data_IF_984754084817
#
_entry.id   IF_984754084817
#
_cell.length_a   1.000
_cell.length_b   1.000
_cell.length_c   1.000
_cell.angle_alpha   90.00
_cell.angle_beta   90.00
_cell.angle_gamma   90.00
#
_symmetry.space_group_name_H-M   'P 1'
#
loop_
_entity.id
_entity.type
_entity.pdbx_description
1 polymer ?
#
# COMPACT_ATOMS: atom_id res chain seq x y z
N UNK A 1 -25.89 -4.26 -10.28
CA UNK A 1 -24.20 -3.65 -10.21
C UNK A 1 -24.42 -2.70 -9.37
N UNK A 2 -25.09 -1.36 -8.80
CA UNK A 2 -24.66 -0.52 -8.06
C UNK A 2 -23.92 -0.92 -6.89
N UNK A 3 -24.59 -1.91 -5.56
CA UNK A 3 -24.04 -2.39 -4.54
C UNK A 3 -22.23 -2.95 -4.30
N UNK A 4 -22.16 -3.76 -5.70
CA UNK A 4 -20.68 -4.21 -5.96
C UNK A 4 -19.73 -3.34 -5.93
N UNK A 5 -20.24 -2.32 -6.84
CA UNK A 5 -19.53 -1.00 -7.05
C UNK A 5 -19.24 -0.06 -6.37
N UNK A 6 -20.04 0.15 -5.08
CA UNK A 6 -19.90 0.80 -4.13
C UNK A 6 -18.99 -0.01 -2.56
N UNK A 7 -18.89 -1.08 -3.10
CA UNK A 7 -18.08 -1.67 -1.93
C UNK A 7 -16.79 -1.91 -2.50
N UNK A 8 -16.36 -2.00 -3.78
CA UNK A 8 -14.82 -2.03 -3.82
C UNK A 8 -14.51 -0.46 -4.33
N UNK A 9 -15.36 0.34 -4.59
CA UNK A 9 -14.75 2.17 -4.19
C UNK A 9 -14.59 2.11 -2.76
N UNK A 10 -15.37 2.23 -1.66
CA UNK A 10 -15.45 1.80 -0.44
C UNK A 10 -13.89 1.11 0.41
N UNK A 11 -13.56 -0.15 0.06
CA UNK A 11 -12.57 -0.93 0.03
C UNK A 11 -11.22 0.06 -0.85
N UNK A 12 -11.39 0.37 -1.76
CA UNK A 12 -10.44 0.76 -1.94
C UNK A 12 -9.59 2.47 -1.24
N UNK A 13 -11.07 2.93 -0.75
CA UNK A 13 -10.95 4.56 0.04
C UNK A 13 -9.65 3.47 1.25
N UNK A 14 -10.39 2.59 1.83
CA UNK A 14 -10.03 1.79 3.54
C UNK A 14 -8.57 1.65 2.68
N UNK A 15 -8.25 1.11 1.72
CA UNK A 15 -6.58 0.62 1.44
C UNK A 15 -6.21 2.27 1.55
N UNK A 16 -6.59 3.24 0.98
CA UNK A 16 -5.75 4.36 0.91
C UNK A 16 -5.62 5.17 2.28
N UNK A 17 -6.26 4.83 3.37
CA UNK A 17 -6.57 5.38 4.72
C UNK A 17 -5.54 4.45 5.15
N UNK A 18 -5.40 3.52 5.39
CA UNK A 18 -4.89 2.89 5.81
C UNK A 18 -2.96 2.58 5.02
N UNK A 19 -3.06 2.62 4.23
CA UNK A 19 -1.17 2.80 3.38
C UNK A 19 -0.90 4.06 4.27
N UNK A 20 -1.95 5.11 3.98
CA UNK A 20 -1.24 6.32 4.21
C UNK A 20 -1.18 6.64 5.67
N UNK A 21 -1.94 6.15 6.39
CA UNK A 21 -1.17 6.15 8.30
C UNK A 21 -0.45 5.26 8.53
N UNK A 22 -0.13 3.70 7.45
CA UNK A 22 1.12 2.93 8.12
C UNK A 22 2.57 3.81 7.62
N UNK A 23 2.04 4.56 6.58
CA UNK A 23 3.49 5.22 6.08
C UNK A 23 4.25 6.10 6.77
N UNK A 24 3.19 7.10 7.11
CA UNK A 24 3.18 8.36 8.34
C UNK A 24 3.50 7.55 9.67
N UNK A 25 3.25 6.85 9.85
CA UNK A 25 3.49 6.04 11.45
C UNK A 25 5.07 5.42 11.11
N UNK A 26 5.56 5.39 9.94
CA UNK A 26 7.01 4.47 9.36
C UNK A 26 7.98 6.06 9.56
N UNK A 27 7.41 6.89 8.89
CA UNK A 27 8.25 8.34 8.52
C UNK A 27 8.74 8.89 10.12
N UNK A 28 7.45 8.85 10.92
CA UNK A 28 7.29 9.45 12.52
C UNK A 28 8.37 8.81 12.90
N UNK A 29 8.44 7.44 13.28
CA UNK A 29 9.51 6.74 14.16
C UNK A 29 10.68 6.91 13.43
N UNK A 30 11.19 7.26 12.06
CA UNK A 30 12.03 7.10 11.79
C UNK A 30 12.89 8.43 11.67
N UNK A 31 11.96 9.64 11.95
CA UNK A 31 12.68 10.63 11.49
C UNK A 31 13.76 11.13 12.27
N UNK A 32 14.35 11.16 13.40
CA UNK A 32 15.50 11.18 13.92
C UNK A 32 16.65 10.23 13.17
N UNK A 33 16.52 9.31 12.59
CA UNK A 33 17.46 8.27 11.74
C UNK A 33 17.33 9.32 10.46
N UNK A 34 16.11 10.08 9.67
CA UNK A 34 16.26 10.54 8.74
C UNK A 34 17.13 11.77 8.82
N UNK A 35 16.80 12.84 10.03
CA UNK A 35 17.61 13.53 10.21
C UNK A 35 18.99 13.60 10.27
N UNK A 36 19.11 12.60 10.86
CA UNK A 36 20.56 12.43 11.34
C UNK A 36 21.47 12.14 9.88
N UNK A 37 20.76 11.21 8.77
CA UNK A 37 21.59 11.23 7.92
C UNK A 37 21.52 12.25 6.86
N UNK A 38 20.26 13.09 6.64
CA UNK A 38 20.80 14.93 6.22
C UNK A 38 21.69 15.59 6.35
N UNK A 39 21.77 15.73 7.61
CA UNK A 39 22.83 16.74 8.45
C UNK A 39 24.24 15.89 7.58
N UNK A 40 24.53 14.45 7.53
CA UNK A 40 25.35 14.24 6.98
C UNK A 40 25.96 14.59 5.71
N UNK A 41 24.49 15.25 4.63
CA UNK A 41 24.55 15.82 3.10
C UNK A 41 23.80 14.74 2.40
N UNK A 42 23.20 13.81 2.72
CA UNK A 42 22.39 13.27 1.93
C UNK A 42 21.06 13.89 0.89
N UNK A 43 20.74 13.53 0.02
CA UNK A 43 19.68 13.92 -0.37
C UNK A 43 18.11 13.52 -0.16
N UNK A 44 17.80 14.57 -0.26
CA UNK A 44 15.96 14.00 0.00
C UNK A 44 15.47 13.04 -0.20
N UNK A 45 15.55 12.35 -1.84
CA UNK A 45 15.43 11.35 -2.56
C UNK A 45 16.29 10.07 -1.82
N UNK A 46 17.32 10.26 -1.68
CA UNK A 46 18.17 9.04 -0.85
C UNK A 46 17.81 8.19 0.16
N UNK A 47 17.03 9.19 1.29
CA UNK A 47 16.30 9.19 2.40
C UNK A 47 15.21 8.54 2.09
N UNK A 48 13.99 9.04 1.21
CA UNK A 48 13.21 8.56 1.01
C UNK A 48 13.24 7.52 0.28
N UNK A 49 14.04 7.03 -0.81
CA UNK A 49 14.05 5.58 -1.65
C UNK A 49 14.28 4.44 -0.48
N UNK A 50 15.36 5.00 0.82
CA UNK A 50 15.64 3.85 1.94
C UNK A 50 14.49 3.23 2.85
N UNK A 51 13.15 4.14 2.92
CA UNK A 51 12.58 3.86 3.82
C UNK A 51 11.57 2.96 2.70
N UNK A 52 11.32 3.99 1.44
CA UNK A 52 10.49 3.30 0.44
C UNK A 52 10.31 1.53 -0.37
N UNK A 53 11.77 1.24 -0.19
CA UNK A 53 12.24 0.28 -0.30
C UNK A 53 11.52 -1.15 1.17
N UNK A 54 11.36 -0.40 1.89
CA UNK A 54 10.74 -2.07 3.12
C UNK A 54 9.15 -2.10 2.51
N UNK A 55 8.51 -0.43 1.86
CA UNK A 55 7.22 0.25 1.56
C UNK A 55 7.09 -1.38 0.74
N UNK A 56 7.86 -1.22 -0.44
CA UNK A 56 7.60 -1.82 -1.73
C UNK A 56 7.70 -3.23 -1.66
N UNK A 57 8.71 -3.65 -0.79
CA UNK A 57 8.89 -5.31 -0.31
C UNK A 57 7.91 -5.87 0.40
N UNK A 58 7.09 -5.10 1.47
CA UNK A 58 6.07 -5.89 1.95
C UNK A 58 4.77 -5.57 1.03
N UNK A 59 4.58 -4.49 0.55
CA UNK A 59 3.76 -4.64 -0.64
C UNK A 59 3.74 -5.57 -1.79
N UNK A 60 4.92 -6.05 -2.31
CA UNK A 60 4.79 -7.06 -3.58
C UNK A 60 4.45 -8.34 -2.45
N UNK A 61 4.60 -8.65 -1.13
CA UNK A 61 4.63 -9.81 0.02
C UNK A 61 2.96 -9.63 -0.39
N UNK A 62 2.74 -8.99 0.27
CA UNK A 62 0.71 -8.47 0.46
C UNK A 62 0.09 -8.47 -0.70
N UNK A 63 0.65 -7.78 -2.24
CA UNK A 63 -0.43 -8.63 -2.96
C UNK A 63 -0.52 -9.81 -3.86
N UNK A 64 1.01 -10.22 -3.56
CA UNK A 64 1.17 -11.97 -3.60
C UNK A 64 0.33 -12.81 -3.09
N UNK A 65 0.28 -12.81 -1.62
CA UNK A 65 -0.72 -13.28 -0.73
C UNK A 65 -2.20 -13.00 -0.87
N UNK A 66 -2.36 -11.41 -1.11
CA UNK A 66 -3.80 -11.01 -1.51
C UNK A 66 -4.41 -11.98 -2.65
N UNK A 67 -3.65 -11.74 -3.72
CA UNK A 67 -3.92 -12.80 -5.20
C UNK A 67 -4.17 -14.16 -5.23
N UNK A 68 -3.28 -15.06 -4.14
CA UNK A 68 -3.48 -16.19 -3.61
C UNK A 68 -4.60 -16.67 -2.94
N UNK A 69 -4.77 -15.75 -1.67
CA UNK A 69 -5.61 -15.56 -1.12
C UNK A 69 -7.38 -15.59 -1.16
N UNK A 70 -7.31 -14.58 -2.24
CA UNK A 70 -8.38 -14.37 -2.84
C UNK A 70 -9.03 -14.91 -4.31
N UNK A 71 -8.70 -15.77 -4.51
CA UNK A 71 -8.34 -17.02 -5.31
C UNK A 71 -8.91 -18.14 -4.84
N UNK A 72 -8.50 -18.73 -3.41
CA UNK A 72 -8.78 -19.37 -2.93
C UNK A 72 -10.56 -19.43 -2.14
N UNK A 73 -10.10 -17.93 -1.45
CA UNK A 73 -11.74 -17.69 -0.90
C UNK A 73 -12.94 -17.51 -2.07
N UNK A 74 -12.32 -17.20 -2.92
CA UNK A 74 -13.30 -17.04 -4.34
C UNK A 74 -13.92 -18.25 -4.83
N UNK A 75 -12.96 -19.79 -4.50
CA UNK A 75 -13.08 -20.82 -4.96
C UNK A 75 -13.67 -21.64 -3.67
N UNK A 76 -13.44 -21.49 -2.48
CA UNK A 76 -13.88 -21.88 -1.68
C UNK A 76 -16.02 -20.90 -1.51
N UNK A 77 -15.91 -19.96 -1.91
CA UNK A 77 -17.33 -19.39 -1.88
C UNK A 77 -18.35 -20.10 -3.15
N UNK A 78 -17.46 -19.92 -4.08
CA UNK A 78 -18.17 -20.95 -5.09
C UNK A 78 -18.76 -22.23 -5.36
N UNK A 79 -17.55 -22.76 -3.94
CA UNK A 79 -18.22 -24.70 -3.75
C UNK A 79 -19.34 -24.89 -2.83
N UNK A 80 -18.99 -23.22 -1.93
CA UNK A 80 -19.92 -23.84 -1.13
C UNK A 80 -21.55 -23.38 -1.42
N UNK A 81 -21.92 -21.97 -2.43
CA UNK A 81 -22.62 -21.66 -3.03
C UNK A 81 -23.39 -22.51 -4.37
N UNK A 82 -22.04 -23.42 -4.99
CA UNK A 82 -22.26 -23.81 -6.12
C UNK A 82 -23.76 -25.28 -5.36
N UNK A 83 -24.77 -25.95 -6.20
CA UNK A 83 -25.05 -26.87 -6.11
C UNK A 83 -24.48 -27.85 -6.88
N UNK A 84 -24.38 -29.18 -6.50
CA UNK A 84 -24.01 -30.37 -7.18
C UNK A 84 -24.43 -30.61 -8.54
N UNK A 85 -25.37 -29.90 -9.18
CA UNK A 85 -25.68 -29.87 -10.89
C UNK A 85 -25.15 -28.90 -11.39
N UNK A 86 -25.59 -27.53 -11.22
CA UNK A 86 -24.39 -26.03 -11.64
C UNK A 86 -23.48 -25.60 -11.18
N UNK A 87 -22.32 -26.55 -11.86
CA UNK A 87 -21.33 -25.44 -11.78
C UNK A 87 -21.07 -24.18 -12.00
N UNK A 88 -20.83 -23.15 -10.85
CA UNK A 88 -20.66 -22.11 -11.99
C UNK A 88 -19.62 -21.21 -12.46
N UNK A 89 -19.34 -21.09 -13.13
CA UNK A 89 -18.00 -21.02 -14.25
C UNK A 89 -16.99 -20.47 -13.48
N UNK A 90 -16.12 -21.20 -13.40
CA UNK A 90 -14.81 -20.84 -12.32
C UNK A 90 -13.80 -19.84 -13.06
N UNK A 91 -14.01 -19.62 -13.79
CA UNK A 91 -13.37 -19.00 -15.10
C UNK A 91 -13.43 -17.47 -14.94
N UNK A 92 -12.66 -16.92 -13.82
CA UNK A 92 -12.64 -15.48 -13.85
C UNK A 92 -11.01 -14.75 -14.93
N UNK A 93 -11.75 -14.11 -15.21
CA UNK A 93 -10.74 -13.30 -16.62
C UNK A 93 -9.59 -12.62 -15.89
N UNK A 94 -8.81 -12.56 -16.77
CA UNK A 94 -7.33 -11.82 -16.38
C UNK A 94 -7.25 -10.75 -15.82
N UNK A 95 -8.19 -9.51 -15.75
CA UNK A 95 -8.20 -8.64 -15.95
C UNK A 95 -8.77 -8.30 -14.15
N UNK A 96 -9.33 -9.54 -13.72
CA UNK A 96 -10.01 -9.41 -11.99
C UNK A 96 -8.41 -9.31 -11.27
N UNK A 97 -7.70 -10.01 -11.91
CA UNK A 97 -6.21 -10.24 -10.85
C UNK A 97 -5.53 -9.15 -11.33
N UNK A 98 -5.68 -8.44 -12.91
CA UNK A 98 -4.36 -7.10 -12.60
C UNK A 98 -5.01 -6.09 -12.18
N UNK A 99 -6.75 -5.69 -11.88
CA UNK A 99 -6.90 -4.11 -11.60
C UNK A 99 -6.23 -3.96 -10.62
N UNK A 100 -6.75 -4.89 -9.21
CA UNK A 100 -6.34 -4.71 -7.94
C UNK A 100 -4.48 -4.32 -7.66
N UNK A 101 -3.63 -5.04 -8.04
CA UNK A 101 -2.09 -4.86 -8.31
C UNK A 101 -1.82 -3.38 -8.95
N UNK A 102 -2.54 -3.11 -10.21
CA UNK A 102 -2.80 -1.59 -10.59
C UNK A 102 -2.99 -0.60 -9.79
N UNK A 103 -4.33 -1.12 -9.25
CA UNK A 103 -4.62 -0.02 -8.21
C UNK A 103 -3.56 0.05 -6.77
N UNK A 104 -2.90 -1.34 -6.53
CA UNK A 104 -2.10 -1.10 -5.27
C UNK A 104 -0.96 0.06 -5.86
N UNK A 105 -0.35 -0.47 -6.75
CA UNK A 105 0.77 -0.04 -7.51
C UNK A 105 0.58 1.56 -7.74
N UNK A 106 -0.31 1.94 -7.91
CA UNK A 106 -1.20 3.40 -8.13
C UNK A 106 -0.87 4.04 -6.59
N UNK A 107 -1.54 3.65 -5.76
CA UNK A 107 -1.97 3.82 -3.87
C UNK A 107 -0.08 4.15 -4.04
N UNK A 108 0.62 2.74 -3.75
CA UNK A 108 2.07 3.25 -2.91
C UNK A 108 2.36 4.16 -3.99
N UNK A 109 2.84 4.41 -5.43
CA UNK A 109 3.00 5.79 -5.78
C UNK A 109 2.77 6.93 -5.46
N UNK A 110 1.76 7.26 -5.54
CA UNK A 110 1.20 8.31 -4.55
C UNK A 110 1.50 8.85 -3.32
N UNK A 111 1.50 7.86 -3.24
CA UNK A 111 2.43 7.86 -1.30
C UNK A 111 4.11 8.18 -0.94
N UNK A 112 4.51 7.04 -1.73
CA UNK A 112 5.50 7.53 -2.48
C UNK A 112 6.45 9.23 -2.45
N UNK A 113 5.22 9.99 -3.37
CA UNK A 113 5.25 11.14 -3.70
C UNK A 113 4.96 11.86 -2.57
N UNK A 114 3.99 11.81 -2.46
CA UNK A 114 3.34 12.51 -1.01
C UNK A 114 4.63 12.47 0.08
N UNK A 115 4.90 11.34 0.83
CA UNK A 115 5.92 11.47 1.52
C UNK A 115 7.61 11.99 0.89
N UNK A 116 7.72 12.00 -0.35
CA UNK A 116 9.06 13.25 -0.57
C UNK A 116 8.81 14.33 -0.81
N UNK A 117 7.06 14.89 -0.54
CA UNK A 117 6.65 16.10 -0.59
C UNK A 117 7.22 16.85 0.71
N UNK A 118 6.98 16.03 1.92
CA UNK A 118 6.93 16.08 3.54
C UNK A 118 8.07 16.36 3.40
N UNK A 119 9.14 15.38 3.23
CA UNK A 119 10.68 15.26 3.89
C UNK A 119 11.06 16.12 3.07
N UNK A 120 10.79 16.97 1.74
CA UNK A 120 11.73 18.38 1.46
C UNK A 120 10.62 19.58 2.33
N UNK A 121 9.85 19.62 2.73
CA UNK A 121 9.31 20.93 3.38
C UNK A 121 9.10 20.77 5.10
N UNK A 122 9.74 19.51 5.98
CA UNK A 122 10.22 19.70 6.97
C UNK A 122 11.30 20.13 7.06
N UNK A 123 11.32 20.71 8.16
CA UNK A 123 13.20 21.66 8.73
C UNK A 123 13.28 20.90 9.42
N UNK A 124 14.20 19.72 9.12
CA UNK A 124 14.92 18.56 9.40
C UNK A 124 15.61 18.75 11.07
N UNK A 125 16.58 20.18 10.81
CA UNK A 125 17.21 20.99 11.66
C UNK A 125 15.79 21.52 13.20
N UNK A 126 14.83 21.77 13.15
CA UNK A 126 14.12 22.04 13.66
C UNK A 126 13.92 20.79 14.70
N UNK A 127 13.30 19.51 14.22
CA UNK A 127 13.44 18.05 14.85
C UNK A 127 14.28 17.55 15.36
N UNK A 128 15.75 18.58 15.35
CA UNK A 128 16.66 18.14 16.41
C UNK A 128 16.86 18.68 17.59
N UNK A 129 16.21 20.23 17.58
CA UNK A 129 16.16 21.18 18.41
C UNK A 129 15.39 21.02 19.54
N UNK A 130 14.19 20.11 19.42
CA UNK A 130 12.55 20.19 20.01
C UNK A 130 13.03 19.36 21.05
N UNK A 131 14.03 18.99 21.46
CA UNK A 131 14.66 17.87 22.77
C UNK A 131 15.54 19.01 23.78
N UNK A 132 15.50 19.97 22.94
CA UNK A 132 17.07 20.63 24.52
C UNK A 132 16.20 21.75 25.32
#
# INVERSE_FOLDING_TARGET
>A
NGAMSILIIISVLLAVVILYNLTNINVAERIRELSTIKVLGFYDKEVTMYIYRETISLSIIGIVVGLIGGKYLHQMIMDMIGSDYIKFGTEVGLSIYIIPIVVVIGILFLLGWLVNHILKTVDMLEALKSVD
#
